data_IF_532434534474
#
_entry.id   IF_532434534474
#
_cell.length_a   1.000
_cell.length_b   1.000
_cell.length_c   1.000
_cell.angle_alpha   90.00
_cell.angle_beta   90.00
_cell.angle_gamma   90.00
#
_symmetry.space_group_name_H-M   'P 1'
#
loop_
_entity.id
_entity.type
_entity.pdbx_description
1 polymer ?
#
# COMPACT_ATOMS: atom_id res chain seq x y z
N UNK A 1 -31.22 -37.77 -23.90
CA UNK A 1 -31.17 -36.68 -22.82
C UNK A 1 -32.52 -36.87 -22.39
N UNK A 2 -33.10 -37.03 -21.11
CA UNK A 2 -33.58 -37.36 -20.17
C UNK A 2 -34.67 -36.03 -19.92
N UNK A 3 -35.74 -36.13 -19.88
CA UNK A 3 -37.06 -35.21 -19.25
C UNK A 3 -36.31 -34.75 -17.82
N UNK A 4 -35.72 -35.72 -17.52
CA UNK A 4 -35.03 -35.11 -15.79
C UNK A 4 -33.38 -34.56 -16.14
N UNK A 5 -32.69 -34.24 -17.29
CA UNK A 5 -31.79 -33.86 -17.37
C UNK A 5 -32.17 -32.33 -17.73
N UNK A 6 -33.13 -32.10 -18.39
CA UNK A 6 -33.72 -30.66 -19.12
C UNK A 6 -34.14 -30.03 -17.94
N UNK A 7 -34.64 -30.66 -16.96
CA UNK A 7 -35.42 -29.73 -15.79
C UNK A 7 -34.26 -29.75 -14.54
N UNK A 8 -33.08 -30.54 -14.68
CA UNK A 8 -31.92 -29.98 -13.81
C UNK A 8 -31.50 -28.51 -14.22
N UNK A 9 -31.02 -28.67 -15.61
CA UNK A 9 -30.42 -27.45 -16.59
C UNK A 9 -31.40 -26.26 -16.10
N UNK A 10 -32.30 -26.69 -16.42
CA UNK A 10 -33.57 -25.19 -16.49
C UNK A 10 -33.73 -25.26 -14.79
N UNK A 11 -33.58 -25.72 -14.07
CA UNK A 11 -33.39 -25.72 -12.06
C UNK A 11 -32.19 -24.70 -12.22
N UNK A 12 -31.11 -25.34 -12.32
CA UNK A 12 -29.34 -24.92 -12.23
C UNK A 12 -29.76 -23.34 -12.76
N UNK A 13 -30.19 -23.01 -14.15
CA UNK A 13 -30.22 -21.65 -14.82
C UNK A 13 -31.30 -20.66 -13.88
N UNK A 14 -32.20 -21.19 -13.46
CA UNK A 14 -32.95 -20.56 -12.59
C UNK A 14 -32.26 -19.92 -11.38
N UNK A 15 -32.05 -20.75 -10.66
CA UNK A 15 -30.73 -20.87 -9.19
C UNK A 15 -29.86 -19.58 -9.60
N UNK A 16 -29.38 -19.60 -10.34
CA UNK A 16 -27.79 -19.12 -11.15
C UNK A 16 -28.73 -17.32 -11.59
N UNK A 17 -29.90 -17.37 -12.26
CA UNK A 17 -30.40 -16.34 -11.94
C UNK A 17 -30.63 -15.52 -11.48
N UNK A 18 -31.57 -16.26 -10.35
CA UNK A 18 -31.96 -15.74 -8.62
C UNK A 18 -30.76 -15.08 -7.84
N UNK A 19 -29.62 -15.81 -8.05
CA UNK A 19 -28.48 -15.76 -7.01
C UNK A 19 -27.29 -14.59 -7.76
N UNK A 20 -27.60 -14.34 -9.37
CA UNK A 20 -27.29 -12.96 -10.08
C UNK A 20 -28.45 -11.91 -9.77
N UNK A 21 -29.43 -11.90 -9.77
CA UNK A 21 -30.59 -11.12 -9.42
C UNK A 21 -30.35 -10.49 -7.77
N UNK A 22 -30.03 -11.47 -7.22
CA UNK A 22 -30.06 -10.98 -5.47
C UNK A 22 -28.63 -10.83 -5.34
N UNK A 23 -27.52 -10.79 -5.79
CA UNK A 23 -26.42 -10.16 -6.05
C UNK A 23 -26.16 -8.63 -6.80
N UNK A 24 -27.12 -8.70 -7.41
CA UNK A 24 -27.83 -7.38 -7.74
C UNK A 24 -27.87 -6.29 -7.07
N UNK A 25 -29.53 -6.78 -6.40
CA UNK A 25 -30.11 -6.23 -5.49
C UNK A 25 -29.12 -5.96 -4.29
N UNK A 26 -27.45 -6.46 -4.08
CA UNK A 26 -27.05 -6.23 -3.08
C UNK A 26 -26.01 -5.84 -3.32
N UNK A 27 -25.99 -5.13 -4.73
CA UNK A 27 -25.02 -4.04 -5.06
C UNK A 27 -25.84 -2.98 -5.62
N UNK A 28 -27.21 -3.08 -5.73
CA UNK A 28 -28.53 -2.20 -5.90
C UNK A 28 -28.28 -1.06 -4.91
N UNK A 29 -28.50 -1.89 -3.75
CA UNK A 29 -28.60 -1.19 -2.15
C UNK A 29 -27.73 -0.60 -1.39
N UNK A 30 -26.30 -0.72 -2.11
CA UNK A 30 -24.65 -0.23 -2.15
C UNK A 30 -25.30 1.59 -1.73
N UNK A 31 -26.03 2.13 -2.17
CA UNK A 31 -26.16 3.87 -2.33
C UNK A 31 -27.16 4.09 -1.33
N UNK A 32 -27.30 3.83 -0.37
CA UNK A 32 -28.07 4.45 0.96
C UNK A 32 -27.74 4.31 2.26
N UNK A 33 -26.88 3.20 1.96
CA UNK A 33 -26.08 3.38 3.55
C UNK A 33 -25.40 4.46 3.99
N UNK A 34 -25.68 5.67 4.75
CA UNK A 34 -25.11 6.11 5.23
C UNK A 34 -25.13 5.61 6.58
N UNK A 35 -23.93 5.61 6.45
CA UNK A 35 -23.26 4.56 7.95
C UNK A 35 -23.70 5.38 9.04
N UNK A 36 -24.68 5.95 9.45
CA UNK A 36 -25.19 7.24 10.77
C UNK A 36 -24.61 6.14 11.90
N UNK A 37 -24.55 7.30 13.22
CA UNK A 37 -24.02 6.78 14.30
C UNK A 37 -25.38 5.91 14.78
N UNK A 38 -24.64 4.82 15.91
CA UNK A 38 -25.44 3.95 16.31
C UNK A 38 -26.78 4.79 17.20
N UNK A 39 -27.90 4.45 17.38
CA UNK A 39 -29.20 4.68 17.99
C UNK A 39 -28.58 4.68 19.58
N UNK A 40 -28.88 6.45 19.91
CA UNK A 40 -28.53 6.91 21.12
C UNK A 40 -27.10 7.37 21.28
N UNK A 41 -27.11 7.66 20.58
CA UNK A 41 -25.16 8.91 20.91
C UNK A 41 -25.56 10.04 20.20
N UNK A 42 -25.59 11.44 21.11
CA UNK A 42 -25.59 12.42 21.00
C UNK A 42 -24.46 12.74 19.82
N UNK A 43 -24.99 13.36 18.25
CA UNK A 43 -24.35 13.38 17.25
C UNK A 43 -24.05 15.14 16.66
N UNK A 44 -23.30 15.58 16.28
CA UNK A 44 -23.10 16.84 15.91
C UNK A 44 -22.84 16.64 15.13
N UNK A 45 -22.32 17.89 13.90
CA UNK A 45 -22.54 17.99 12.39
C UNK A 45 -21.37 18.77 11.92
N UNK A 46 -20.51 18.01 11.53
CA UNK A 46 -19.34 18.30 10.68
C UNK A 46 -19.57 17.94 9.10
N UNK A 47 -19.69 19.41 8.42
CA UNK A 47 -18.97 19.34 7.09
C UNK A 47 -17.81 19.35 6.16
N UNK A 48 -17.63 18.71 5.56
CA UNK A 48 -16.29 18.41 4.71
C UNK A 48 -16.43 18.90 3.32
N UNK A 49 -15.60 19.92 3.02
CA UNK A 49 -15.47 20.40 1.80
C UNK A 49 -14.64 20.07 1.05
N UNK A 50 -14.83 19.40 -0.34
CA UNK A 50 -13.99 18.58 -0.81
C UNK A 50 -13.37 19.63 -2.18
N UNK A 51 -12.08 19.74 -2.32
CA UNK A 51 -11.63 20.77 -3.48
C UNK A 51 -10.20 20.12 -4.27
N UNK A 52 -9.83 20.81 -4.89
CA UNK A 52 -8.69 20.08 -6.36
C UNK A 52 -8.96 20.10 -7.12
N UNK A 53 -8.07 19.85 -8.53
CA UNK A 53 -8.51 20.14 -9.95
C UNK A 53 -9.55 18.76 -10.33
N UNK A 54 -10.38 18.60 -9.78
CA UNK A 54 -11.77 17.59 -10.27
C UNK A 54 -12.58 17.95 -11.30
N UNK A 55 -12.77 16.57 -11.89
CA UNK A 55 -13.90 17.20 -12.80
C UNK A 55 -15.19 17.06 -12.87
N UNK A 56 -15.40 16.30 -11.61
CA UNK A 56 -16.89 16.85 -10.65
C UNK A 56 -16.82 17.06 -9.04
N UNK A 57 -17.38 17.76 -8.84
CA UNK A 57 -17.55 17.77 -7.16
C UNK A 57 -18.37 17.20 -6.44
N UNK A 58 -19.93 16.71 -7.21
CA UNK A 58 -20.76 15.90 -6.74
C UNK A 58 -20.56 14.30 -6.75
N UNK A 59 -21.24 13.68 -5.88
CA UNK A 59 -21.21 12.70 -5.61
C UNK A 59 -19.81 11.96 -5.22
N UNK A 60 -18.87 12.87 -4.40
CA UNK A 60 -17.41 11.95 -4.20
C UNK A 60 -17.77 11.73 -2.62
N UNK A 61 -17.46 10.69 -2.93
CA UNK A 61 -17.37 9.53 -1.46
C UNK A 61 -16.12 10.04 -0.19
N UNK A 62 -16.96 10.23 0.90
CA UNK A 62 -15.92 10.93 2.12
C UNK A 62 -16.12 10.21 3.14
N UNK A 63 -14.87 9.68 3.57
CA UNK A 63 -14.59 8.72 4.67
C UNK A 63 -14.32 9.20 5.69
N UNK A 64 -14.99 8.98 7.38
CA UNK A 64 -14.64 9.31 8.41
C UNK A 64 -14.72 8.19 9.06
N UNK A 65 -13.01 8.06 9.97
CA UNK A 65 -12.78 6.64 10.75
C UNK A 65 -12.35 7.55 12.10
N UNK A 66 -12.92 7.32 13.13
CA UNK A 66 -12.30 7.38 14.41
C UNK A 66 -11.25 6.45 14.79
N UNK A 67 -10.72 6.61 16.04
CA UNK A 67 -9.56 6.32 16.49
C UNK A 67 -9.73 5.04 16.60
N UNK A 68 -10.88 4.50 17.00
CA UNK A 68 -11.17 3.10 17.40
C UNK A 68 -11.81 1.94 15.61
N UNK A 69 -11.40 2.58 15.08
CA UNK A 69 -11.69 1.68 13.72
C UNK A 69 -13.42 2.18 13.38
N UNK A 70 -14.27 2.58 13.81
CA UNK A 70 -15.38 2.93 13.68
C UNK A 70 -15.42 3.89 12.54
N UNK A 71 -16.17 3.61 11.29
CA UNK A 71 -16.23 4.61 9.57
C UNK A 71 -17.85 4.92 9.94
N UNK A 72 -17.67 6.23 9.31
CA UNK A 72 -18.73 6.74 8.39
C UNK A 72 -18.66 7.40 7.17
N UNK A 73 -19.60 7.19 6.36
CA UNK A 73 -19.69 7.91 5.20
C UNK A 73 -20.57 9.00 4.57
N UNK A 74 -20.38 9.51 3.65
CA UNK A 74 -20.88 10.22 3.35
C UNK A 74 -20.34 10.71 1.41
N UNK A 75 -21.38 10.93 0.98
CA UNK A 75 -21.39 11.84 -0.65
C UNK A 75 -20.65 13.41 -0.60
N UNK A 76 -20.59 14.36 -1.33
CA UNK A 76 -20.44 14.93 -1.71
C UNK A 76 -21.81 16.13 -2.50
N UNK A 77 -22.04 16.66 -2.23
CA UNK A 77 -23.30 17.37 -3.15
C UNK A 77 -22.77 18.11 -4.27
N UNK A 78 -23.70 19.11 -4.94
CA UNK A 78 -23.26 19.80 -6.04
C UNK A 78 -22.18 20.92 -5.51
N UNK A 79 -22.18 21.34 -4.42
CA UNK A 79 -20.96 22.01 -3.96
C UNK A 79 -19.55 21.72 -3.27
N UNK A 80 -19.41 20.42 -3.57
CA UNK A 80 -18.80 19.49 -3.02
C UNK A 80 -18.38 19.38 -1.37
N UNK A 81 -19.42 19.67 -0.84
CA UNK A 81 -19.65 19.30 0.44
C UNK A 81 -20.59 17.94 1.26
N UNK A 82 -19.37 17.16 1.88
CA UNK A 82 -19.98 15.88 2.76
C UNK A 82 -20.50 16.31 3.77
N UNK A 83 -21.75 15.91 4.28
CA UNK A 83 -22.08 16.29 5.64
C UNK A 83 -22.50 14.99 6.50
N UNK A 84 -21.74 15.31 7.64
CA UNK A 84 -21.71 14.23 8.69
C UNK A 84 -22.53 14.18 9.97
N UNK A 85 -23.26 13.21 10.47
CA UNK A 85 -23.92 13.42 11.46
C UNK A 85 -22.83 12.02 12.90
N UNK A 86 -22.54 12.77 13.42
CA UNK A 86 -21.36 11.81 14.24
C UNK A 86 -21.16 12.19 15.77
N UNK A 87 -20.84 11.34 16.52
CA UNK A 87 -20.79 11.56 17.47
C UNK A 87 -19.48 12.26 18.21
N UNK A 88 -19.04 13.19 19.38
CA UNK A 88 -17.97 13.66 19.80
C UNK A 88 -17.02 12.66 19.99
N UNK A 89 -15.69 13.35 18.73
CA UNK A 89 -14.70 12.14 19.15
C UNK A 89 -13.79 13.22 18.17
N UNK A 90 -12.43 12.12 17.60
CA UNK A 90 -11.27 12.75 16.84
C UNK A 90 -11.42 11.49 15.82
N UNK A 91 -10.97 12.25 14.45
CA UNK A 91 -11.47 11.66 13.39
C UNK A 91 -10.51 11.74 12.28
N UNK A 92 -10.42 10.60 11.65
CA UNK A 92 -9.51 10.61 10.33
C UNK A 92 -10.40 10.74 9.20
N UNK A 93 -10.76 12.43 8.08
CA UNK A 93 -10.96 12.17 7.10
C UNK A 93 -10.09 11.91 5.87
N UNK A 94 -10.67 11.03 5.21
CA UNK A 94 -10.24 10.33 3.97
C UNK A 94 -10.95 10.49 2.88
N UNK A 95 -10.88 11.02 1.99
CA UNK A 95 -11.25 10.45 0.14
C UNK A 95 -10.34 10.56 -0.84
N UNK A 96 -10.82 9.25 -1.14
CA UNK A 96 -10.00 8.25 -2.28
C UNK A 96 -10.99 8.52 -3.49
N UNK A 97 -10.49 9.28 -4.89
CA UNK A 97 -11.81 9.40 -6.44
C UNK A 97 -10.97 9.22 -7.27
N UNK A 98 -11.03 8.06 -7.75
CA UNK A 98 -10.54 7.53 -9.78
C UNK A 98 -11.52 7.70 -10.59
N UNK A 99 -11.24 8.86 -11.26
CA UNK A 99 -11.71 9.05 -12.79
C UNK A 99 -11.60 7.47 -13.54
N UNK A 100 -12.80 8.29 -14.50
CA UNK A 100 -12.99 6.82 -15.37
C UNK A 100 -11.48 6.84 -15.91
N UNK A 101 -10.88 4.82 -16.51
CA UNK A 101 -9.87 5.17 -17.47
C UNK A 101 -9.54 5.58 -18.47
N UNK A 102 -8.48 5.76 -19.16
CA UNK A 102 -8.17 6.37 -20.48
C UNK A 102 -6.93 5.72 -21.15
N UNK A 103 -6.84 5.13 -21.85
CA UNK A 103 -5.83 4.54 -22.89
C UNK A 103 -4.81 3.75 -21.19
N UNK A 104 -5.57 3.14 -20.81
CA UNK A 104 -4.98 2.25 -19.26
C UNK A 104 -4.31 2.71 -18.19
N UNK A 105 -4.43 4.60 -18.37
CA UNK A 105 -4.33 5.02 -16.75
C UNK A 105 -5.26 5.60 -16.38
N UNK A 106 -4.83 5.91 -14.88
CA UNK A 106 -6.44 6.21 -14.50
C UNK A 106 -5.78 7.52 -13.21
N UNK A 107 -6.05 8.54 -13.64
CA UNK A 107 -6.08 9.64 -12.31
C UNK A 107 -7.28 9.59 -11.61
N UNK A 108 -6.50 9.50 -9.99
CA UNK A 108 -6.76 8.99 -8.54
C UNK A 108 -6.70 11.01 -8.25
N UNK A 109 -7.30 10.90 -7.43
CA UNK A 109 -7.96 12.46 -6.30
C UNK A 109 -8.06 11.88 -5.26
N UNK A 110 -6.47 12.42 -4.45
CA UNK A 110 -6.66 11.66 -2.76
C UNK A 110 -6.47 12.73 -2.13
N UNK A 111 -7.20 12.52 -0.70
CA UNK A 111 -6.74 13.52 0.25
C UNK A 111 -7.14 13.39 1.52
N UNK A 112 -5.99 13.03 2.54
CA UNK A 112 -6.61 12.98 3.97
C UNK A 112 -6.28 13.93 5.36
N UNK A 113 -7.76 14.06 6.27
CA UNK A 113 -7.06 14.90 7.35
C UNK A 113 -7.40 14.19 8.75
N UNK A 114 -6.25 14.70 9.55
CA UNK A 114 -5.95 13.48 10.88
C UNK A 114 -6.43 15.01 11.86
N UNK A 115 -6.86 13.70 12.61
CA UNK A 115 -7.36 14.79 14.36
C UNK A 115 -8.23 16.27 14.00
N UNK A 116 -8.92 15.65 13.08
CA UNK A 116 -10.46 16.21 12.96
C UNK A 116 -11.32 16.04 14.53
N UNK A 117 -11.15 17.33 15.14
CA UNK A 117 -11.84 17.28 16.54
C UNK A 117 -13.29 17.88 16.82
N UNK A 118 -14.75 16.99 16.40
CA UNK A 118 -15.39 16.84 16.65
C UNK A 118 -15.75 17.15 18.44
N UNK A 119 -16.56 18.08 18.62
CA UNK A 119 -16.90 18.55 19.75
C UNK A 119 -17.90 19.00 20.33
N UNK A 120 -18.69 18.96 21.59
CA UNK A 120 -20.39 19.02 21.87
C UNK A 120 -20.46 20.45 21.25
N UNK A 121 -21.99 20.80 20.33
CA UNK A 121 -22.36 21.63 20.03
C UNK A 121 -21.45 22.29 18.77
N UNK A 122 -20.57 21.36 18.18
CA UNK A 122 -19.59 21.62 17.04
C UNK A 122 -20.55 21.59 15.66
N UNK A 123 -20.91 22.62 14.94
CA UNK A 123 -21.43 22.78 13.47
C UNK A 123 -20.30 23.45 12.89
N UNK A 124 -19.41 22.80 12.48
CA UNK A 124 -18.64 23.28 11.27
C UNK A 124 -17.50 23.06 10.30
N UNK A 125 -17.29 23.37 9.09
CA UNK A 125 -16.50 23.11 8.07
C UNK A 125 -15.42 22.92 7.74
N UNK A 126 -14.53 21.65 7.38
CA UNK A 126 -13.46 21.33 7.11
C UNK A 126 -13.13 21.31 5.83
N UNK A 127 -11.73 21.88 5.17
CA UNK A 127 -11.66 21.97 3.74
C UNK A 127 -10.58 20.74 3.61
N UNK A 128 -10.81 20.02 2.52
CA UNK A 128 -9.85 19.14 2.04
C UNK A 128 -9.46 19.45 0.67
N UNK A 129 -8.47 19.39 0.63
CA UNK A 129 -8.14 19.97 -0.88
C UNK A 129 -7.24 18.65 -0.88
N UNK A 130 -7.86 17.91 -2.29
CA UNK A 130 -7.41 16.87 -3.18
C UNK A 130 -6.21 16.74 -3.93
N UNK A 131 -5.11 16.27 -3.65
CA UNK A 131 -3.95 15.65 -4.56
C UNK A 131 -4.46 15.06 -6.05
N UNK A 132 -3.66 15.21 -6.79
CA UNK A 132 -3.75 14.53 -8.17
C UNK A 132 -2.69 13.76 -8.40
N UNK A 133 -2.99 12.72 -8.63
CA UNK A 133 -1.99 11.11 -9.42
C UNK A 133 -2.31 10.50 -10.36
N UNK A 134 -1.32 9.95 -10.79
CA UNK A 134 -1.41 8.84 -11.97
C UNK A 134 -0.97 7.37 -11.51
N UNK A 135 -2.40 6.72 -11.59
CA UNK A 135 -1.44 5.26 -11.40
C UNK A 135 -0.69 4.78 -12.20
N UNK A 136 0.71 4.04 -11.74
CA UNK A 136 1.86 3.15 -12.20
C UNK A 136 1.42 2.13 -13.23
N UNK A 137 1.86 1.32 -14.24
CA UNK A 137 1.19 -0.03 -14.43
C UNK A 137 1.99 -0.67 -13.89
N UNK A 138 3.15 -0.43 -13.37
CA UNK A 138 4.28 -1.26 -12.33
C UNK A 138 3.72 -0.86 -10.90
N UNK A 139 3.09 -2.01 -10.32
CA UNK A 139 2.51 -2.04 -9.14
C UNK A 139 3.03 -2.73 -7.58
N UNK A 140 2.92 -2.77 -6.34
CA UNK A 140 2.96 -3.99 -5.39
C UNK A 140 1.34 -5.36 -5.47
N UNK A 141 1.81 -5.92 -5.84
CA UNK A 141 1.52 -7.30 -6.11
C UNK A 141 0.79 -7.69 -4.58
N UNK A 142 1.94 -8.26 -4.07
CA UNK A 142 1.76 -8.88 -2.66
C UNK A 142 3.33 -7.80 -1.71
N UNK A 143 2.89 -7.81 -0.33
CA UNK A 143 3.48 -7.65 0.52
C UNK A 143 3.63 -8.62 1.64
N UNK A 144 4.98 -9.61 1.88
CA UNK A 144 5.31 -10.60 2.95
C UNK A 144 6.02 -10.19 3.56
N UNK A 145 5.61 -9.39 4.78
CA UNK A 145 7.17 -8.92 5.75
C UNK A 145 7.21 -9.48 7.28
N UNK A 146 5.66 -9.79 7.84
CA UNK A 146 5.41 -10.71 9.31
C UNK A 146 6.32 -12.39 9.72
N UNK A 147 6.66 -12.82 8.79
CA UNK A 147 7.32 -14.31 8.62
C UNK A 147 6.23 -15.03 9.30
N UNK A 148 6.90 -16.01 9.10
CA UNK A 148 6.19 -17.35 9.62
C UNK A 148 6.23 -17.71 10.86
N UNK A 149 5.28 -18.58 11.74
CA UNK A 149 5.42 -19.38 12.91
C UNK A 149 6.16 -20.55 12.70
N UNK A 150 7.20 -20.66 13.76
CA UNK A 150 8.16 -21.80 13.61
C UNK A 150 7.37 -23.41 14.52
N UNK A 151 7.86 -24.43 13.88
CA UNK A 151 6.99 -25.30 13.62
C UNK A 151 6.96 -26.00 15.16
N UNK A 152 8.40 -25.45 16.00
CA UNK A 152 7.91 -25.72 17.18
C UNK A 152 7.01 -24.67 18.30
N UNK A 153 6.51 -23.89 17.64
CA UNK A 153 5.76 -22.78 18.35
C UNK A 153 6.88 -21.89 19.25
N UNK A 154 7.63 -22.17 19.33
CA UNK A 154 8.67 -21.30 19.86
C UNK A 154 8.84 -19.93 19.83
N UNK A 155 8.32 -19.26 18.72
CA UNK A 155 8.26 -18.24 18.06
C UNK A 155 7.92 -17.87 16.55
N UNK A 156 8.64 -16.82 16.04
CA UNK A 156 8.51 -16.54 14.41
C UNK A 156 9.56 -16.43 14.04
N UNK A 157 9.59 -16.57 12.71
CA UNK A 157 10.97 -16.64 11.68
C UNK A 157 10.50 -15.52 11.14
N UNK A 158 11.30 -14.04 10.40
CA UNK A 158 11.20 -13.43 9.40
C UNK A 158 11.81 -13.28 8.96
N UNK A 159 12.46 -14.16 8.45
CA UNK A 159 13.39 -14.14 7.22
C UNK A 159 13.35 -14.55 5.75
N UNK A 160 12.09 -14.61 5.56
CA UNK A 160 11.13 -15.46 4.41
C UNK A 160 10.50 -14.23 4.20
N UNK A 161 10.92 -12.84 4.01
CA UNK A 161 10.32 -12.08 3.31
C UNK A 161 10.53 -11.47 1.73
N UNK A 162 8.76 -11.33 1.05
CA UNK A 162 9.08 -10.92 -0.21
C UNK A 162 8.07 -9.95 -0.57
N UNK A 163 8.56 -9.25 -1.79
CA UNK A 163 7.53 -8.61 -2.16
C UNK A 163 7.35 -8.92 -4.01
N UNK A 164 5.80 -9.04 -4.34
CA UNK A 164 5.52 -9.23 -5.74
C UNK A 164 5.28 -7.66 -6.35
N UNK A 165 6.08 -7.93 -7.25
CA UNK A 165 5.61 -6.03 -8.10
C UNK A 165 5.19 -6.84 -9.50
N UNK A 166 3.78 -6.24 -10.01
CA UNK A 166 3.90 -6.98 -11.04
C UNK A 166 3.66 -5.75 -11.77
N UNK A 167 3.82 -5.56 -13.71
CA UNK A 167 2.82 -5.22 -14.50
C UNK A 167 1.54 -5.94 -15.08
N UNK A 168 0.79 -4.36 -14.11
CA UNK A 168 -0.60 -4.40 -14.34
C UNK A 168 -1.66 -4.11 -15.80
N UNK A 169 -0.53 -4.44 -16.74
CA UNK A 169 -1.45 -3.78 -17.84
C UNK A 169 -0.49 -5.24 -19.07
N UNK A 170 -1.87 -4.59 -20.42
CA UNK A 170 -1.31 -5.32 -21.30
C UNK A 170 0.50 -4.70 -22.44
N UNK A 171 0.59 -3.79 -21.83
CA UNK A 171 1.81 -2.89 -22.21
C UNK A 171 3.10 -3.63 -21.79
N UNK A 172 4.46 -3.87 -22.63
CA UNK A 172 5.77 -4.10 -21.95
C UNK A 172 6.14 -2.52 -21.45
N UNK A 173 6.48 -2.96 -20.16
CA UNK A 173 7.07 -1.50 -19.51
C UNK A 173 8.85 -1.59 -19.03
N UNK A 174 9.28 -0.43 -19.56
CA UNK A 174 10.67 -0.61 -19.50
C UNK A 174 10.88 0.55 -18.55
N UNK A 175 11.86 -0.03 -16.97
CA UNK A 175 11.63 1.35 -16.29
C UNK A 175 13.21 1.78 -16.29
N UNK A 176 13.79 3.59 -16.24
CA UNK A 176 15.25 3.21 -16.11
C UNK A 176 15.61 3.45 -14.59
N UNK A 177 15.60 2.15 -13.99
CA UNK A 177 15.83 1.53 -12.81
C UNK A 177 14.82 1.63 -11.84
N UNK A 178 14.53 0.69 -10.92
CA UNK A 178 13.41 0.18 -10.36
C UNK A 178 14.29 0.21 -8.19
N UNK A 179 13.30 1.08 -7.55
CA UNK A 179 14.00 1.22 -6.39
C UNK A 179 12.93 0.43 -5.50
N UNK A 180 13.20 0.19 -4.24
CA UNK A 180 12.19 -0.72 -2.89
C UNK A 180 12.87 0.20 -1.75
N UNK A 181 12.12 1.07 -1.43
CA UNK A 181 12.20 2.16 -0.01
C UNK A 181 11.23 1.79 0.67
N UNK A 182 11.53 2.13 2.34
CA UNK A 182 10.47 2.42 3.15
C UNK A 182 10.49 3.70 3.73
N UNK A 183 9.32 4.33 3.91
CA UNK A 183 9.24 5.52 4.20
C UNK A 183 9.51 5.81 6.27
N UNK A 184 10.00 7.03 6.80
CA UNK A 184 10.40 6.96 7.70
C UNK A 184 9.06 7.69 8.54
N UNK A 185 9.07 7.30 9.77
CA UNK A 185 9.72 6.61 11.00
C UNK A 185 9.43 5.03 9.87
N UNK A 186 10.24 3.96 10.65
CA UNK A 186 10.36 2.72 10.47
C UNK A 186 9.22 1.76 10.76
N UNK A 187 8.40 1.96 11.33
CA UNK A 187 7.18 1.54 12.29
C UNK A 187 6.23 2.64 12.27
N UNK A 188 4.82 2.25 12.33
CA UNK A 188 3.59 3.39 12.06
C UNK A 188 3.63 3.70 13.92
N UNK A 189 3.23 2.95 14.87
CA UNK A 189 3.65 2.88 16.37
C UNK A 189 4.44 3.71 17.15
N UNK A 190 5.29 4.22 16.65
CA UNK A 190 6.00 5.64 17.12
C UNK A 190 5.40 6.58 16.62
N UNK A 191 6.12 7.81 17.26
CA UNK A 191 5.74 8.78 17.50
C UNK A 191 6.20 9.76 16.19
N UNK A 192 5.44 10.11 15.50
CA UNK A 192 5.44 10.49 13.97
C UNK A 192 5.17 12.05 14.28
N UNK A 193 6.71 13.00 14.55
CA UNK A 193 6.23 14.27 14.28
C UNK A 193 6.04 15.04 13.10
N UNK A 194 6.22 14.87 11.92
CA UNK A 194 6.19 14.86 10.55
C UNK A 194 4.80 15.40 10.26
N UNK A 195 3.79 15.84 11.25
CA UNK A 195 2.74 16.44 11.58
C UNK A 195 2.75 18.00 11.29
N UNK A 196 2.05 18.48 10.62
CA UNK A 196 2.02 20.14 10.74
C UNK A 196 0.31 20.83 11.81
N UNK A 197 0.52 21.36 12.55
CA UNK A 197 -0.74 21.42 13.42
C UNK A 197 -2.16 21.37 12.36
N UNK A 198 -2.51 21.67 11.22
CA UNK A 198 -3.51 20.91 10.47
C UNK A 198 -3.98 19.57 10.44
N UNK A 199 -2.75 18.94 10.66
CA UNK A 199 -2.75 17.14 10.79
C UNK A 199 -1.90 16.74 9.06
N UNK A 200 -1.57 17.52 8.21
CA UNK A 200 -0.93 17.09 7.57
C UNK A 200 0.37 16.38 7.84
N UNK A 201 1.09 15.80 6.61
CA UNK A 201 2.30 15.35 6.38
C UNK A 201 3.07 16.71 5.99
N UNK A 202 3.98 17.40 6.89
CA UNK A 202 4.77 18.49 6.42
C UNK A 202 5.71 18.66 5.59
N UNK A 203 6.04 17.37 5.11
CA UNK A 203 6.74 17.12 3.31
C UNK A 203 5.46 17.09 2.29
N UNK A 204 4.28 17.07 2.01
CA UNK A 204 3.52 16.72 1.71
C UNK A 204 3.14 17.96 0.62
N UNK A 205 2.79 18.88 1.09
CA UNK A 205 3.31 20.59 0.22
C UNK A 205 4.93 20.55 -0.19
N UNK A 206 5.53 19.43 -0.26
CA UNK A 206 6.96 19.68 -0.71
C UNK A 206 7.17 18.77 -2.09
N UNK A 207 5.56 17.68 -1.86
CA UNK A 207 5.54 17.25 -3.48
C UNK A 207 7.08 15.93 -3.26
N UNK A 208 7.25 15.33 -1.70
CA UNK A 208 8.16 14.41 -1.61
C UNK A 208 7.83 13.04 -0.71
N UNK A 209 8.18 11.97 -0.63
CA UNK A 209 8.43 11.20 0.73
C UNK A 209 10.35 11.08 1.07
N UNK A 210 9.86 11.00 2.33
CA UNK A 210 11.19 10.79 2.75
C UNK A 210 11.86 8.97 2.87
N UNK A 211 12.09 9.01 2.03
CA UNK A 211 12.94 7.52 1.79
C UNK A 211 13.99 7.43 3.14
N UNK A 212 13.96 6.32 4.23
CA UNK A 212 14.29 5.96 5.00
C UNK A 212 15.49 5.31 5.22
N UNK A 213 17.53 6.29 5.68
CA UNK A 213 18.49 5.61 5.94
C UNK A 213 18.98 4.72 4.68
N UNK A 214 18.30 4.38 3.55
CA UNK A 214 18.83 3.28 2.40
C UNK A 214 17.66 3.11 1.77
N UNK A 215 17.72 2.12 0.53
CA UNK A 215 16.59 2.13 -0.56
C UNK A 215 17.84 0.65 -1.53
N UNK A 216 17.20 0.08 -1.68
CA UNK A 216 17.17 -1.59 -2.70
C UNK A 216 17.19 -1.23 -3.92
N UNK A 217 17.84 -1.23 -5.25
CA UNK A 217 17.92 -0.99 -6.66
C UNK A 217 18.04 -2.33 -7.28
N UNK A 218 17.64 -2.42 -8.55
CA UNK A 218 17.81 -3.61 -9.55
C UNK A 218 19.66 -3.28 -10.33
N UNK A 219 20.23 -4.08 -10.37
CA UNK A 219 21.27 -3.54 -10.93
C UNK A 219 21.41 -3.15 -12.57
N UNK A 220 20.18 -3.52 -12.84
CA UNK A 220 20.10 -3.16 -14.75
C UNK A 220 19.92 -1.74 -14.58
N UNK A 221 20.16 -1.19 -15.21
CA UNK A 221 20.23 0.31 -16.11
C UNK A 221 18.72 0.34 -16.71
N UNK A 222 18.17 -0.48 -16.84
CA UNK A 222 16.94 -0.81 -17.38
C UNK A 222 16.29 -1.95 -17.24
N UNK A 223 14.96 -1.81 -16.19
CA UNK A 223 14.13 -2.97 -15.66
C UNK A 223 13.09 -3.22 -16.27
N UNK A 224 12.98 -3.91 -16.95
CA UNK A 224 11.95 -4.88 -18.06
C UNK A 224 10.82 -5.45 -17.48
N UNK A 225 9.64 -5.34 -17.84
CA UNK A 225 8.40 -6.34 -17.49
C UNK A 225 7.57 -6.71 -19.06
N UNK A 226 7.41 -7.25 -18.75
CA UNK A 226 6.66 -7.72 -20.63
C UNK A 226 5.45 -7.99 -19.75
N UNK A 227 4.34 -7.80 -20.55
CA UNK A 227 2.68 -7.63 -20.18
C UNK A 227 2.42 -8.43 -19.34
N UNK A 228 1.75 -8.55 -18.32
CA UNK A 228 1.11 -9.04 -16.84
C UNK A 228 2.36 -10.02 -16.33
N UNK A 229 3.62 -9.51 -16.16
CA UNK A 229 4.89 -10.14 -15.81
C UNK A 229 4.56 -9.49 -14.02
N UNK A 230 4.78 -10.85 -13.43
CA UNK A 230 5.33 -10.73 -11.72
C UNK A 230 6.71 -10.69 -11.65
N UNK A 231 7.34 -10.04 -10.82
CA UNK A 231 8.61 -10.57 -9.97
C UNK A 231 8.60 -10.66 -8.57
N UNK A 232 9.04 -11.83 -8.35
CA UNK A 232 9.46 -12.31 -6.90
C UNK A 232 10.76 -11.42 -6.52
N UNK A 233 10.59 -10.65 -5.29
CA UNK A 233 11.72 -10.14 -4.80
C UNK A 233 12.04 -10.81 -3.43
N UNK A 234 12.68 -11.68 -2.89
CA UNK A 234 13.58 -12.30 -1.65
C UNK A 234 13.77 -10.53 -0.69
N UNK A 235 13.24 -10.61 0.17
CA UNK A 235 13.46 -8.92 0.93
C UNK A 235 15.07 -9.52 2.14
N UNK A 236 14.95 -10.63 2.61
CA UNK A 236 16.11 -11.35 2.88
C UNK A 236 16.88 -12.16 2.77
N UNK A 237 16.33 -13.70 3.29
CA UNK A 237 17.03 -15.18 2.71
C UNK A 237 16.71 -15.88 1.41
N UNK A 238 17.27 -14.91 0.62
CA UNK A 238 16.95 -16.29 -0.59
C UNK A 238 17.20 -17.57 -1.02
N UNK A 239 16.83 -17.91 -0.03
CA UNK A 239 17.33 -19.41 0.30
C UNK A 239 15.01 -20.58 0.59
N UNK A 240 15.32 -21.83 0.09
CA UNK A 240 14.38 -22.43 0.51
C UNK A 240 14.00 -22.72 2.27
N UNK A 241 13.44 -21.85 2.59
CA UNK A 241 13.08 -21.85 3.68
C UNK A 241 12.51 -22.63 4.65
N UNK A 242 11.43 -23.59 3.37
CA UNK A 242 10.91 -24.57 3.68
C UNK A 242 11.40 -25.88 4.25
N UNK A 243 12.59 -25.74 3.74
CA UNK A 243 13.81 -27.10 4.46
C UNK A 243 13.95 -26.95 6.35
N UNK A 244 13.79 -25.60 6.87
CA UNK A 244 13.71 -25.33 8.09
C UNK A 244 12.05 -25.50 8.43
N UNK A 245 11.33 -24.45 8.26
CA UNK A 245 10.14 -24.54 8.91
C UNK A 245 9.11 -24.50 8.10
N UNK A 246 8.04 -25.50 8.24
CA UNK A 246 6.87 -26.10 6.82
C UNK A 246 5.46 -24.85 6.89
N UNK A 247 5.59 -24.01 7.95
CA UNK A 247 5.14 -22.86 7.33
C UNK A 247 5.73 -21.55 6.64
N UNK A 248 7.14 -21.58 6.21
CA UNK A 248 7.48 -20.60 5.60
C UNK A 248 7.56 -20.80 4.12
N UNK A 249 8.08 -20.56 2.98
CA UNK A 249 8.10 -20.21 1.64
C UNK A 249 9.33 -20.61 1.15
N UNK A 250 9.52 -21.21 -0.16
CA UNK A 250 10.78 -21.29 -1.23
C UNK A 250 11.32 -19.85 -1.50
N UNK A 251 12.28 -19.44 -1.43
CA UNK A 251 12.71 -18.21 -2.09
C UNK A 251 13.94 -18.66 -3.08
N UNK A 252 14.07 -20.09 -3.05
CA UNK A 252 15.43 -20.46 -4.02
C UNK A 252 14.88 -20.81 -5.24
N UNK A 253 14.58 -19.91 -6.15
CA UNK A 253 14.03 -20.32 -7.86
C UNK A 253 14.79 -19.28 -8.48
N UNK A 254 15.33 -19.83 -9.85
CA UNK A 254 15.75 -18.97 -10.59
C UNK A 254 15.66 -17.72 -11.37
N UNK A 255 14.30 -17.77 -11.29
CA UNK A 255 13.29 -16.40 -11.62
C UNK A 255 13.02 -15.81 -10.34
N UNK A 256 13.27 -15.94 -9.13
CA UNK A 256 13.29 -14.77 -8.47
C UNK A 256 14.93 -13.09 -8.44
N UNK A 257 14.35 -12.51 -7.54
CA UNK A 257 15.41 -11.96 -7.12
C UNK A 257 15.37 -11.42 -6.17
N UNK A 258 16.86 -11.11 -5.24
CA UNK A 258 16.93 -10.97 -4.09
C UNK A 258 17.54 -9.74 -3.35
N UNK A 259 17.90 -9.03 -2.51
CA UNK A 259 18.06 -7.88 -1.71
C UNK A 259 19.34 -9.12 -1.15
N UNK A 260 20.47 -8.70 -1.74
CA UNK A 260 22.18 -8.85 -1.22
C UNK A 260 23.04 -8.09 -1.92
N UNK A 261 23.41 -7.35 -0.77
CA UNK A 261 24.60 -6.34 -0.65
C UNK A 261 25.46 -6.73 0.10
N UNK A 262 26.57 -7.41 0.68
CA UNK A 262 27.27 -7.61 1.86
C UNK A 262 28.10 -6.32 2.49
N UNK A 263 28.50 -5.96 1.08
CA UNK A 263 29.17 -4.60 1.20
C UNK A 263 28.42 -3.63 1.90
N UNK A 264 27.03 -3.27 2.03
CA UNK A 264 26.33 -2.69 2.68
C UNK A 264 25.75 -3.26 3.40
N UNK A 265 25.11 -4.30 3.77
CA UNK A 265 24.78 -4.61 5.15
C UNK A 265 25.51 -6.50 5.52
N UNK A 266 26.18 -6.27 5.99
CA UNK A 266 26.84 -7.55 6.45
C UNK A 266 26.57 -8.10 7.42
N UNK A 267 24.91 -8.32 7.99
CA UNK A 267 24.35 -9.34 8.85
C UNK A 267 24.23 -10.67 8.02
N UNK A 268 25.52 -11.66 8.17
CA UNK A 268 24.61 -13.15 7.79
C UNK A 268 23.69 -13.95 7.85
N UNK A 269 22.99 -13.51 9.20
CA UNK A 269 21.67 -13.72 9.44
C UNK A 269 20.63 -13.21 9.03
N UNK A 270 20.41 -12.05 8.14
CA UNK A 270 19.76 -11.66 7.66
C UNK A 270 19.64 -11.80 6.32
N UNK A 271 20.75 -12.06 5.54
CA UNK A 271 21.05 -12.06 4.40
C UNK A 271 22.20 -13.51 4.19
N UNK A 272 21.86 -14.74 4.10
CA UNK A 272 22.57 -16.05 3.85
C UNK A 272 22.87 -15.59 2.95
N UNK A 273 23.96 -16.60 2.17
CA UNK A 273 24.19 -16.48 0.55
C UNK A 273 22.97 -17.08 -0.08
N UNK A 274 22.54 -16.13 -0.92
CA UNK A 274 21.56 -16.65 -2.48
C UNK A 274 21.72 -18.02 -2.64
N UNK A 275 20.29 -18.60 -2.70
CA UNK A 275 20.61 -20.06 -3.39
C UNK A 275 21.49 -19.80 -4.90
N UNK A 276 22.12 -21.08 -5.13
CA UNK A 276 23.25 -21.04 -6.68
C UNK A 276 22.26 -21.07 -7.32
N UNK A 277 21.12 -21.17 -7.31
CA UNK A 277 20.10 -21.11 -8.35
C UNK A 277 19.57 -19.64 -8.88
N UNK A 278 19.77 -18.91 -8.24
CA UNK A 278 19.28 -17.26 -8.13
C UNK A 278 20.91 -16.83 -9.30
N UNK A 279 20.49 -16.06 -10.18
CA UNK A 279 21.69 -15.62 -10.93
C UNK A 279 21.94 -14.72 -10.39
N UNK A 280 23.54 -13.97 -10.22
CA UNK A 280 23.81 -13.00 -9.57
C UNK A 280 23.54 -11.75 -10.01
N UNK A 281 22.95 -11.71 -11.40
CA UNK A 281 22.38 -10.64 -11.86
C UNK A 281 20.93 -9.97 -11.23
N UNK A 282 20.43 -10.92 -10.32
CA UNK A 282 19.30 -10.82 -9.82
C UNK A 282 19.30 -10.57 -8.24
N UNK A 283 20.47 -10.20 -8.32
CA UNK A 283 20.84 -9.49 -6.92
C UNK A 283 20.91 -8.29 -6.65
N UNK A 284 19.66 -7.76 -6.11
CA UNK A 284 19.99 -5.80 -5.81
C UNK A 284 20.99 -5.85 -4.93
N UNK A 285 21.12 -4.17 -5.37
CA UNK A 285 22.45 -3.47 -4.87
C UNK A 285 21.77 -2.64 -3.64
N UNK A 286 22.04 -2.23 -2.64
CA UNK A 286 21.88 -1.19 -1.96
C UNK A 286 22.72 -0.19 -1.70
N UNK A 287 21.66 0.92 -1.46
CA UNK A 287 22.47 2.52 -1.46
C UNK A 287 22.01 3.03 -0.25
N UNK A 288 22.79 2.96 0.89
CA UNK A 288 23.15 3.31 2.14
C UNK A 288 23.62 4.94 2.41
N UNK A 289 23.16 5.53 3.18
CA UNK A 289 23.13 7.35 3.69
C UNK A 289 22.99 7.68 4.69
N UNK A 290 23.97 8.52 5.50
CA UNK A 290 24.19 8.70 6.73
C UNK A 290 25.02 7.90 7.47
N UNK A 291 25.43 7.83 8.67
CA UNK A 291 26.07 7.26 9.54
C UNK A 291 25.79 5.87 9.90
N UNK A 292 24.85 5.14 8.94
CA UNK A 292 23.79 3.70 9.64
C UNK A 292 24.50 2.61 10.46
N UNK A 293 24.27 2.46 11.20
CA UNK A 293 24.94 1.36 12.12
C UNK A 293 23.80 -0.13 11.93
N UNK A 294 23.09 -0.20 11.58
CA UNK A 294 22.11 -1.29 11.52
C UNK A 294 22.74 -2.07 10.39
N UNK A 295 22.70 -3.43 10.53
CA UNK A 295 23.63 -4.77 9.77
C UNK A 295 22.30 -5.40 8.96
N UNK A 296 21.47 -4.82 8.96
CA UNK A 296 21.05 -4.90 7.76
C UNK A 296 19.24 -3.34 7.54
N UNK A 297 19.23 -3.90 6.75
CA UNK A 297 17.54 -2.91 6.44
C UNK A 297 16.68 -3.43 7.46
N UNK A 298 16.21 -1.82 7.74
CA UNK A 298 15.31 -2.00 8.56
C UNK A 298 13.63 -1.50 8.61
N UNK A 299 13.56 -2.98 7.63
CA UNK A 299 12.24 -2.97 7.61
C UNK A 299 11.01 -3.82 8.21
N UNK A 300 10.32 -3.32 8.97
CA UNK A 300 9.30 -3.30 9.86
C UNK A 300 8.85 -4.81 9.87
N UNK A 301 8.40 -5.52 10.91
CA UNK A 301 7.33 -6.94 10.66
C UNK A 301 6.67 -6.76 10.56
N UNK A 302 5.84 -5.49 10.83
CA UNK A 302 5.05 -5.03 11.49
C UNK A 302 3.81 -3.96 11.15
N UNK A 303 4.86 -2.83 10.26
CA UNK A 303 3.99 -1.74 10.29
C UNK A 303 4.80 -0.81 8.94
N UNK A 304 5.21 -1.77 8.21
CA UNK A 304 6.18 -0.96 6.99
C UNK A 304 5.61 0.11 6.33
N UNK A 305 5.60 1.37 6.13
CA UNK A 305 5.58 1.62 4.83
C UNK A 305 6.27 1.78 3.57
N UNK A 306 5.59 1.02 3.17
CA UNK A 306 6.57 0.15 1.79
C UNK A 306 5.93 1.06 0.31
N UNK A 307 7.61 1.54 -0.45
CA UNK A 307 6.82 2.04 -1.67
C UNK A 307 8.13 1.48 -2.78
N UNK A 308 7.68 1.51 -4.12
CA UNK A 308 8.63 1.65 -5.34
C UNK A 308 8.93 2.51 -5.89
N UNK A 309 9.68 2.87 -6.58
CA UNK A 309 10.42 4.49 -7.25
C UNK A 309 11.07 4.00 -8.43
N UNK A 310 11.25 5.18 -9.08
CA UNK A 310 12.20 5.34 -10.14
C UNK A 310 13.20 6.63 -9.63
N UNK A 311 14.79 6.41 -9.91
CA UNK A 311 15.42 7.84 -9.90
C UNK A 311 14.31 8.79 -10.24
N UNK A 312 14.86 10.38 -10.38
CA UNK A 312 14.88 11.14 -11.18
C UNK A 312 15.52 10.96 -12.70
N UNK A 313 14.78 12.00 -13.46
CA UNK A 313 15.04 11.76 -14.91
C UNK A 313 16.57 12.23 -14.85
N UNK A 314 17.68 11.37 -16.06
CA UNK A 314 18.61 11.67 -15.99
C UNK A 314 19.80 11.04 -14.71
N UNK A 315 19.10 10.53 -13.45
CA UNK A 315 19.69 9.98 -12.56
C UNK A 315 19.85 8.48 -12.74
N UNK A 316 20.93 7.85 -12.27
CA UNK A 316 20.78 6.53 -11.72
C UNK A 316 20.71 6.34 -10.47
N UNK A 317 19.77 5.22 -9.84
CA UNK A 317 20.47 5.01 -8.54
C UNK A 317 20.99 5.38 -7.30
N UNK A 318 22.18 5.39 -7.83
CA UNK A 318 23.26 5.17 -7.38
C UNK A 318 23.82 6.54 -7.10
N UNK A 319 23.77 7.36 -8.13
CA UNK A 319 23.85 9.10 -8.01
C UNK A 319 22.59 9.64 -7.28
N UNK A 320 21.11 9.10 -7.25
CA UNK A 320 20.34 9.78 -6.52
C UNK A 320 20.24 10.05 -5.00
N UNK A 321 21.26 8.05 -4.64
CA UNK A 321 21.39 8.06 -3.37
C UNK A 321 22.13 8.58 -2.58
N UNK A 322 23.29 8.96 -3.51
CA UNK A 322 24.48 9.72 -2.95
C UNK A 322 24.30 11.41 -3.16
N UNK A 323 23.29 11.94 -4.02
CA UNK A 323 23.30 13.21 -3.62
C UNK A 323 22.80 13.42 -2.47
N UNK A 324 24.16 14.37 -1.81
CA UNK A 324 23.68 15.29 -0.65
C UNK A 324 23.42 16.47 -0.80
N UNK A 325 22.96 17.14 -1.59
CA UNK A 325 21.91 17.80 -1.85
C UNK A 325 20.72 17.42 -1.27
N UNK A 326 20.15 16.73 -1.47
CA UNK A 326 19.01 15.96 -1.48
C UNK A 326 18.74 14.97 -0.03
N UNK A 327 18.96 15.67 0.86
CA UNK A 327 18.70 15.28 2.43
C UNK A 327 17.53 15.82 3.27
N UNK A 328 16.80 14.88 3.70
CA UNK A 328 15.87 15.01 4.46
C UNK A 328 16.20 14.38 5.65
N UNK A 329 15.39 15.37 6.88
CA UNK A 329 15.36 14.65 8.31
C UNK A 329 14.48 14.58 9.02
N UNK A 330 13.99 13.83 10.00
CA UNK A 330 12.94 13.52 10.96
C UNK A 330 12.53 14.53 11.70
N UNK A 331 11.49 14.89 12.32
CA UNK A 331 11.27 16.55 12.95
C UNK A 331 11.87 16.37 14.25
N UNK A 332 13.29 16.98 14.76
CA UNK A 332 13.99 16.94 15.93
C UNK A 332 14.92 15.87 15.83
N UNK A 333 15.57 15.50 14.92
CA UNK A 333 16.24 13.90 14.56
C UNK A 333 17.38 14.35 13.11
N UNK A 334 17.39 15.61 13.32
CA UNK A 334 18.52 16.18 12.18
C UNK A 334 19.94 15.71 13.02
N UNK A 335 20.10 14.15 13.13
CA UNK A 335 21.32 13.88 13.04
C UNK A 335 21.94 13.13 11.58
N UNK A 336 23.02 12.77 11.42
CA UNK A 336 23.21 12.42 10.18
C UNK A 336 23.00 10.46 10.18
N UNK A 337 22.63 9.94 11.15
CA UNK A 337 22.51 8.69 11.29
C UNK A 337 20.54 8.14 10.73
N UNK A 338 19.82 9.72 10.89
CA UNK A 338 18.64 9.61 10.39
C UNK A 338 18.63 10.23 8.70
N UNK A 339 19.42 10.57 8.20
CA UNK A 339 19.41 10.72 6.74
C UNK A 339 18.31 10.05 6.08
N UNK A 340 17.48 10.93 5.55
CA UNK A 340 16.58 10.48 4.43
C UNK A 340 16.70 10.76 3.00
N UNK A 341 16.53 10.59 1.71
CA UNK A 341 16.07 11.08 0.59
C UNK A 341 14.93 11.43 0.34
N UNK A 342 14.99 12.89 0.06
CA UNK A 342 13.43 13.13 -0.51
C UNK A 342 13.19 12.71 -2.16
N UNK A 343 12.42 11.52 -1.68
CA UNK A 343 12.10 10.47 -3.22
C UNK A 343 10.62 11.84 -3.82
N UNK A 344 10.65 11.94 -4.98
CA UNK A 344 9.49 13.12 -5.65
C UNK A 344 8.35 12.18 -5.98
N UNK A 345 7.06 12.63 -5.54
CA UNK A 345 6.08 11.99 -5.56
C UNK A 345 5.89 11.61 -6.94
N UNK A 346 5.98 12.12 -8.08
CA UNK A 346 5.92 11.89 -9.27
C UNK A 346 6.68 10.49 -10.24
N UNK A 347 7.79 10.21 -9.01
CA UNK A 347 8.51 8.87 -9.16
C UNK A 347 8.30 7.96 -8.68
N UNK A 348 7.31 7.73 -7.88
CA UNK A 348 6.75 6.85 -7.28
C UNK A 348 6.29 6.25 -7.78
N UNK A 349 5.99 5.43 -7.77
CA UNK A 349 5.34 3.95 -8.95
C UNK A 349 4.31 3.46 -8.68
N UNK A 350 4.14 3.31 -6.83
CA UNK A 350 3.12 2.52 -5.96
C UNK A 350 3.85 2.54 -4.38
N UNK A 351 3.36 2.52 -3.46
CA UNK A 351 2.90 2.62 -2.42
C UNK A 351 1.92 1.83 -1.60
N UNK A 352 2.50 1.52 -0.25
CA UNK A 352 1.43 0.77 0.75
C UNK A 352 1.67 0.81 2.26
N UNK A 353 0.76 1.38 2.57
CA UNK A 353 0.72 1.78 3.99
C UNK A 353 0.12 1.14 5.10
N UNK A 354 1.41 0.22 5.85
CA UNK A 354 0.96 -0.83 6.62
C UNK A 354 0.73 -0.52 8.30
N UNK A 355 -0.57 -0.78 8.83
CA UNK A 355 -0.72 -0.55 10.28
C UNK A 355 -0.82 -1.74 10.98
N UNK A 356 -0.70 -2.34 12.27
CA UNK A 356 -0.80 -3.55 12.86
C UNK A 356 -1.85 -3.55 13.82
N UNK A 357 -2.45 -4.23 13.76
CA UNK A 357 -3.79 -4.52 14.66
C UNK A 357 -3.32 -4.66 16.06
N UNK A 358 -1.78 -4.88 15.98
CA UNK A 358 -1.26 -4.82 17.84
C UNK A 358 -1.65 -3.50 18.55
N UNK A 359 -1.87 -2.43 17.72
CA UNK A 359 -1.49 -0.75 18.19
C UNK A 359 -2.90 0.12 17.73
N UNK A 360 -2.74 0.89 18.95
CA UNK A 360 -4.57 1.20 18.98
C UNK A 360 -4.04 2.56 18.32
N UNK A 361 -2.85 3.29 17.92
CA UNK A 361 -2.66 4.49 17.51
C UNK A 361 -1.36 4.18 16.54
N UNK A 362 -2.09 4.97 15.25
CA UNK A 362 -0.84 4.53 14.12
C UNK A 362 -0.91 5.74 13.34
N UNK A 363 0.24 6.24 12.87
CA UNK A 363 0.55 7.57 11.70
C UNK A 363 0.91 7.15 10.71
N UNK A 364 0.25 7.86 9.61
CA UNK A 364 0.47 7.48 8.16
C UNK A 364 2.59 7.85 8.15
N UNK A 365 2.84 7.56 6.62
CA UNK A 365 4.03 8.05 6.43
C UNK A 365 3.83 8.42 5.14
N UNK A 366 3.00 7.67 4.14
CA UNK A 366 3.25 8.41 2.89
C UNK A 366 1.98 9.00 2.37
N UNK A 367 2.00 10.12 1.50
CA UNK A 367 1.53 11.32 1.39
C UNK A 367 0.12 10.68 0.67
N UNK A 368 -0.85 11.45 1.20
CA UNK A 368 -1.92 11.41 0.03
C UNK A 368 -1.97 11.40 -1.59
N UNK A 369 -1.16 12.04 -2.10
CA UNK A 369 -0.79 11.22 -3.59
C UNK A 369 -0.40 9.71 -4.06
N UNK A 370 0.56 9.31 -2.78
CA UNK A 370 1.29 7.92 -2.95
C UNK A 370 -0.19 6.86 -2.15
N UNK A 371 -0.72 6.75 -1.42
CA UNK A 371 -1.49 6.20 -0.59
C UNK A 371 -2.41 6.80 0.50
N UNK A 372 -3.67 7.43 0.13
CA UNK A 372 -4.61 7.99 1.24
C UNK A 372 -4.96 7.29 2.72
N UNK A 373 -4.97 5.70 1.97
CA UNK A 373 -5.75 5.08 3.09
C UNK A 373 -4.31 3.92 3.71
N UNK A 374 -4.45 3.09 4.54
CA UNK A 374 -3.79 2.44 5.42
C UNK A 374 -4.18 0.64 5.16
N UNK A 375 -3.79 -0.24 5.38
CA UNK A 375 -4.05 -1.19 5.66
C UNK A 375 -3.94 -2.18 6.97
N UNK A 376 -4.46 -2.49 7.35
CA UNK A 376 -4.39 -3.41 8.64
C UNK A 376 -4.07 -4.40 8.52
N UNK A 377 -2.57 -5.25 8.99
CA UNK A 377 -2.17 -6.34 9.43
C UNK A 377 -2.08 -6.85 10.45
N UNK A 378 -2.43 -7.95 10.83
CA UNK A 378 -2.10 -9.08 11.96
C UNK A 378 -0.65 -9.51 11.73
N UNK A 379 0.19 -8.58 12.58
CA UNK A 379 1.47 -9.05 12.83
C UNK A 379 1.72 -10.16 12.74
N UNK A 380 2.45 -10.90 12.17
CA UNK A 380 3.52 -12.07 12.36
C UNK A 380 2.20 -13.62 11.55
N UNK A 381 2.25 -14.68 12.34
CA UNK A 381 1.81 -15.69 12.00
C UNK A 381 1.33 -16.33 10.48
N UNK A 382 2.57 -15.55 9.96
CA UNK A 382 2.24 -15.94 8.38
C UNK A 382 1.63 -15.31 7.72
N UNK A 383 1.06 -14.34 7.63
CA UNK A 383 -0.22 -13.09 7.03
C UNK A 383 0.79 -12.79 6.17
N UNK A 384 -0.12 -12.35 4.76
CA UNK A 384 0.65 -11.25 4.21
C UNK A 384 -0.53 -10.29 3.80
N UNK A 385 0.07 -9.39 2.67
CA UNK A 385 -1.14 -8.21 2.04
C UNK A 385 -1.14 -8.50 0.43
N UNK A 386 -2.28 -9.08 -0.01
CA UNK A 386 -2.45 -9.07 -1.22
C UNK A 386 -3.07 -7.66 -1.56
N UNK A 387 -3.30 -7.16 -2.50
CA UNK A 387 -3.80 -6.77 -3.98
C UNK A 387 -4.93 -7.40 -4.08
N UNK A 388 -6.03 -6.71 -3.96
CA UNK A 388 -7.53 -6.98 -4.94
C UNK A 388 -7.61 -7.40 -6.20
N UNK A 389 -8.11 -8.01 -6.60
CA UNK A 389 -8.48 -8.17 -7.73
C UNK A 389 -9.39 -7.25 -8.54
N UNK A 390 -9.50 -6.45 -9.79
CA UNK A 390 -10.64 -5.69 -10.14
C UNK A 390 -11.10 -6.44 -11.22
N UNK A 391 -12.15 -7.22 -10.69
CA UNK A 391 -12.89 -8.24 -11.42
C UNK A 391 -13.82 -7.70 -12.84
N UNK A 392 -14.30 -6.41 -12.71
CA UNK A 392 -14.85 -6.13 -14.12
C UNK A 392 -13.73 -5.97 -15.13
N UNK A 393 -12.82 -5.48 -14.40
CA UNK A 393 -11.16 -4.63 -15.80
C UNK A 393 -10.56 -5.80 -16.18
N UNK A 394 -10.47 -7.22 -15.31
CA UNK A 394 -9.83 -8.24 -15.26
C UNK A 394 -10.53 -8.91 -16.35
N UNK A 395 -12.25 -9.44 -16.63
CA UNK A 395 -12.88 -9.23 -17.54
C UNK A 395 -12.51 -9.54 -18.87
N UNK A 396 -12.49 -7.44 -18.64
CA UNK A 396 -12.55 -6.65 -20.15
C UNK A 396 -11.45 -7.38 -20.55
N UNK A 397 -9.84 -7.18 -19.66
CA UNK A 397 -8.49 -7.67 -20.46
C UNK A 397 -8.53 -8.88 -20.72
N UNK A 398 -9.38 -10.13 -20.06
CA UNK A 398 -9.35 -11.34 -20.06
C UNK A 398 -7.50 -12.24 -19.40
N UNK A 399 -7.13 -11.02 -18.20
CA UNK A 399 -5.85 -11.44 -17.43
C UNK A 399 -6.25 -10.62 -16.12
N UNK A 400 -5.63 -11.39 -15.42
CA UNK A 400 -6.12 -10.16 -13.93
C UNK A 400 -5.43 -9.52 -13.85
N UNK A 401 -6.16 -8.49 -13.42
CA UNK A 401 -6.08 -6.94 -13.03
C UNK A 401 -6.22 -6.72 -12.04
N UNK A 402 -4.96 -5.82 -11.19
CA UNK A 402 -5.34 -5.64 -9.65
C UNK A 402 -5.73 -4.17 -9.84
N UNK A 403 -6.26 -4.09 -8.32
CA UNK A 403 -7.47 -2.75 -8.37
C UNK A 403 -6.01 -1.81 -7.56
N UNK A 404 -5.96 -0.92 -8.28
CA UNK A 404 -5.16 0.55 -7.81
C UNK A 404 -5.97 2.00 -7.62
N UNK A 405 -6.38 1.97 -6.60
CA UNK A 405 -6.31 3.47 -6.56
C UNK A 405 -6.18 4.52 -5.01
N UNK A 406 -4.35 4.06 -5.34
CA UNK A 406 -3.83 4.79 -4.50
C UNK A 406 -3.81 5.01 -3.00
N UNK A 407 -4.78 3.87 -2.63
CA UNK A 407 -5.63 3.38 -1.24
C UNK A 407 -5.54 2.33 -0.68
N UNK A 408 -4.78 1.52 0.15
CA UNK A 408 -4.36 0.60 0.42
C UNK A 408 -5.62 0.41 1.39
N UNK A 409 -6.30 1.12 1.87
CA UNK A 409 -7.38 0.26 2.17
C UNK A 409 -8.34 -0.36 1.26
N UNK A 410 -8.72 0.64 0.33
CA UNK A 410 -9.53 -0.24 -0.88
C UNK A 410 -8.60 -1.49 -1.51
N UNK A 411 -7.44 -1.40 -1.71
CA UNK A 411 -6.68 -2.52 -2.76
C UNK A 411 -5.91 -3.12 -2.10
N UNK A 412 -5.84 -3.02 -0.80
CA UNK A 412 -5.40 -4.56 -0.37
C UNK A 412 -6.87 -5.31 0.59
N UNK A 413 -6.19 -6.30 0.56
CA UNK A 413 -6.32 -7.71 1.90
C UNK A 413 -5.85 -8.08 2.96
N UNK A 414 -5.46 -8.65 3.73
CA UNK A 414 -5.36 -9.72 4.59
C UNK A 414 -5.08 -10.72 4.09
N UNK A 415 -4.29 -11.68 3.69
CA UNK A 415 -4.55 -13.03 3.66
C UNK A 415 -3.78 -14.14 4.90
N UNK A 416 -3.74 -15.29 5.53
CA UNK A 416 -4.41 -16.10 6.32
C UNK A 416 -2.46 -16.52 6.16
N UNK A 417 -1.82 -16.51 4.85
CA UNK A 417 -1.10 -16.96 4.53
C UNK A 417 -0.04 -16.66 2.78
N UNK A 418 0.70 -16.55 2.35
CA UNK A 418 1.34 -16.14 2.20
C UNK A 418 1.13 -16.78 0.17
N UNK A 419 1.37 -15.66 -0.45
CA UNK A 419 0.64 -16.52 -2.23
C UNK A 419 1.60 -17.76 -2.47
N UNK A 420 2.99 -17.74 -2.49
CA UNK A 420 3.84 -18.85 -2.68
C UNK A 420 3.72 -20.03 -2.05
N UNK A 421 2.77 -19.90 -0.96
CA UNK A 421 3.06 -20.81 -0.07
C UNK A 421 1.77 -21.80 -1.54
N UNK A 422 1.07 -21.35 -1.86
CA UNK A 422 0.11 -22.24 -3.00
C UNK A 422 0.48 -22.69 -4.09
N UNK A 423 1.84 -22.35 -3.96
CA UNK A 423 2.57 -23.05 -5.06
C UNK A 423 3.24 -24.22 -4.69
#
# INVERSE_FOLDING_TARGET
MSKIEQMMKYGSRLVRLALVALLLVVAGSACDDSLGAPDGYDTQTLRVRVSGDLPARQDIAVRLTDNKGMAFAAATDAEGIATFHVPVGIYEVTVSHVSQPHDGWRTVYNGSLKNVIVRHDSDFTVDLTLATATTSAILIRELYVGGCQRDDGSGWFYRDKYVIIANNSAQRVTLPGLCLAIATPYNSYGLNKNYDEDGHLNYENEGFVPAASSFWYFQDQEVVFEPWEEKVIALNGAIDHTLTYRNSVNLARPEYYCTFDIEQYSSTSAYPSPSELIPTSHYLKAVRYGDQMESAWPLSNTSPAFFIFTPPAGMTPLEFGNDVTNVWYDEGRALPTFACRKVPVENILDGVEVFSTAWDEAAKRLTASVDVGAVFMTARYGHSLERRIDEPESERQGHTVYLDTNNSTNDFIERDHPSLKDE
#
